data_IF_770408597497
#
_entry.id   IF_770408597497
#
_cell.length_a   1.000
_cell.length_b   1.000
_cell.length_c   1.000
_cell.angle_alpha   90.00
_cell.angle_beta   90.00
_cell.angle_gamma   90.00
#
_symmetry.space_group_name_H-M   'P 1'
#
loop_
_entity.id
_entity.type
_entity.pdbx_description
1 polymer ?
#
# COMPACT_ATOMS: atom_id res chain seq x y z
N UNK A 1 -12.57 -5.27 12.40
CA UNK A 1 -11.13 -3.96 12.29
C UNK A 1 -10.68 -3.49 11.17
N UNK A 2 -10.10 -2.01 11.15
CA UNK A 2 -10.04 -1.32 10.21
C UNK A 2 -8.47 -1.52 9.97
N UNK A 3 -7.44 -1.61 8.72
CA UNK A 3 -6.51 -1.82 8.75
C UNK A 3 -5.70 -0.73 8.05
N UNK A 4 -4.95 0.51 8.79
CA UNK A 4 -4.41 1.18 8.51
C UNK A 4 -2.81 1.12 8.22
N UNK A 5 -2.11 1.93 7.26
CA UNK A 5 -0.53 2.06 7.24
C UNK A 5 -0.47 3.20 7.73
N UNK A 6 0.71 3.45 8.37
CA UNK A 6 1.23 5.12 8.66
C UNK A 6 2.24 5.03 8.10
N UNK A 7 3.15 5.88 7.62
CA UNK A 7 4.61 7.12 7.63
C UNK A 7 4.46 8.19 8.26
N UNK A 8 6.08 8.65 8.73
CA UNK A 8 6.57 10.23 9.33
C UNK A 8 7.41 10.53 8.05
N UNK A 9 7.00 11.83 7.53
CA UNK A 9 7.99 12.79 6.66
C UNK A 9 8.34 13.99 7.54
N UNK A 10 9.47 14.53 7.64
CA UNK A 10 9.34 15.74 8.42
C UNK A 10 8.83 16.21 9.43
N UNK A 11 8.55 15.13 10.38
CA UNK A 11 7.82 15.30 11.58
C UNK A 11 6.53 15.52 11.22
N UNK A 12 5.47 14.77 10.48
CA UNK A 12 4.31 14.90 10.15
C UNK A 12 4.09 13.33 9.92
N UNK A 13 3.34 12.94 10.67
CA UNK A 13 2.38 11.01 10.67
C UNK A 13 1.49 11.75 9.93
N UNK A 14 1.48 10.50 8.82
CA UNK A 14 0.54 10.11 7.69
C UNK A 14 -0.31 9.15 7.57
N UNK A 15 -1.43 9.07 7.48
CA UNK A 15 -2.21 7.52 7.91
C UNK A 15 -3.05 8.05 6.43
N UNK A 16 -3.23 6.61 5.94
CA UNK A 16 -4.13 5.62 5.15
C UNK A 16 -5.09 5.66 5.47
N UNK A 17 -5.92 5.47 4.50
CA UNK A 17 -7.47 5.06 4.38
C UNK A 17 -7.85 3.71 4.96
N UNK A 18 -8.81 3.36 5.56
CA UNK A 18 -8.82 1.95 5.86
C UNK A 18 -8.65 1.20 4.81
N UNK A 19 -8.09 -0.12 4.63
CA UNK A 19 -7.85 -0.88 3.56
C UNK A 19 -9.62 -1.54 3.10
N UNK A 20 -9.85 -1.53 1.76
CA UNK A 20 -11.28 -2.23 1.91
C UNK A 20 -11.04 -3.06 0.55
N UNK A 21 -12.49 -3.48 0.09
CA UNK A 21 -12.31 -4.46 -0.74
C UNK A 21 -11.55 -3.81 -2.10
N UNK A 22 -11.92 -2.34 -2.38
CA UNK A 22 -10.84 -2.11 -3.86
C UNK A 22 -9.55 -2.10 -3.68
N UNK A 23 -9.03 -1.45 -1.98
CA UNK A 23 -7.54 -2.33 -1.81
C UNK A 23 -7.32 -3.22 -2.61
N UNK A 24 -8.25 -4.82 -2.22
CA UNK A 24 -7.17 -5.97 -2.54
C UNK A 24 -7.93 -6.26 -4.04
N UNK A 25 -8.78 -5.66 -4.89
CA UNK A 25 -8.88 -5.59 -5.99
C UNK A 25 -7.90 -5.13 -6.94
N UNK A 26 -7.09 -4.01 -6.34
CA UNK A 26 -6.31 -3.68 -7.36
C UNK A 26 -4.78 -4.09 -6.84
N UNK A 27 -4.82 -4.74 -5.46
CA UNK A 27 -3.53 -5.69 -5.82
C UNK A 27 -3.61 -6.95 -6.51
N UNK A 28 -4.94 -7.63 -6.26
CA UNK A 28 -5.13 -8.57 -7.06
C UNK A 28 -5.11 -8.94 -8.81
N UNK A 29 -5.15 -7.47 -8.80
CA UNK A 29 -5.41 -7.21 -10.74
C UNK A 29 -3.71 -7.23 -10.69
N UNK A 30 -2.90 -6.65 -10.40
CA UNK A 30 -1.35 -6.34 -10.63
C UNK A 30 -0.86 -7.42 -10.30
N UNK A 31 -1.15 -8.20 -9.46
CA UNK A 31 -0.62 -9.29 -8.92
C UNK A 31 -0.36 -10.53 -10.59
N UNK A 32 -2.22 -10.47 -10.90
CA UNK A 32 -2.08 -11.15 -11.92
C UNK A 32 -1.64 -10.74 -13.41
N UNK A 33 -1.17 -9.45 -13.34
CA UNK A 33 -0.14 -9.00 -14.61
C UNK A 33 1.49 -8.45 -14.09
N UNK A 34 2.10 -9.59 -13.80
CA UNK A 34 3.38 -9.02 -12.60
C UNK A 34 3.91 -8.30 -13.87
N UNK A 35 4.88 -7.36 -13.34
CA UNK A 35 5.98 -6.78 -13.77
C UNK A 35 7.08 -7.18 -13.56
N UNK A 36 7.97 -6.47 -13.79
CA UNK A 36 9.49 -7.08 -13.75
C UNK A 36 9.87 -7.12 -12.04
N UNK A 37 9.31 -5.54 -10.92
CA UNK A 37 9.49 -5.58 -9.95
C UNK A 37 9.21 -6.71 -8.69
N UNK A 38 8.53 -7.35 -8.96
CA UNK A 38 7.66 -8.15 -8.27
C UNK A 38 6.75 -7.62 -7.31
N UNK A 39 6.31 -8.16 -5.68
CA UNK A 39 5.74 -7.39 -5.14
C UNK A 39 6.04 -5.95 -5.11
N UNK A 40 6.80 -4.74 -5.01
CA UNK A 40 6.62 -3.40 -5.03
C UNK A 40 6.02 -3.02 -6.44
N UNK A 41 6.43 -3.38 -7.52
CA UNK A 41 5.71 -3.18 -8.26
C UNK A 41 3.87 -3.53 -8.50
N UNK A 42 3.61 -4.63 -7.38
CA UNK A 42 2.15 -5.15 -7.64
C UNK A 42 1.69 -3.56 -6.72
N UNK A 43 1.87 -3.81 -5.58
CA UNK A 43 1.86 -2.45 -4.76
C UNK A 43 1.89 -1.11 -4.62
N UNK A 44 2.64 -0.80 -5.51
CA UNK A 44 2.63 0.51 -6.08
C UNK A 44 0.99 1.60 -6.14
N UNK A 45 -0.05 0.69 -7.27
CA UNK A 45 -1.05 1.67 -7.20
C UNK A 45 -1.83 1.43 -6.03
N UNK A 46 -1.71 0.69 -5.05
CA UNK A 46 -2.59 0.11 -3.96
C UNK A 46 -1.98 1.65 -2.93
N UNK A 47 -0.55 1.69 -3.06
CA UNK A 47 -0.20 2.76 -1.78
C UNK A 47 -0.68 3.89 -2.51
N UNK A 48 -0.82 4.20 -3.59
CA UNK A 48 -1.49 5.72 -4.43
C UNK A 48 -3.08 5.58 -3.85
N UNK A 49 -3.95 4.55 -4.01
CA UNK A 49 -5.19 4.56 -3.45
C UNK A 49 -5.54 4.69 -1.84
N UNK A 50 -4.70 4.26 -1.47
CA UNK A 50 -5.06 3.97 0.34
C UNK A 50 -4.44 5.63 0.58
N UNK A 51 -3.85 6.31 0.20
CA UNK A 51 -3.61 7.85 0.41
C UNK A 51 -4.34 8.57 -0.06
N UNK A 52 -5.05 8.41 -1.39
CA UNK A 52 -6.13 8.85 -1.94
C UNK A 52 -7.24 10.09 -1.19
N UNK A 53 -7.09 11.35 -1.37
CA UNK A 53 -8.04 12.04 -0.82
C UNK A 53 -7.56 12.36 0.79
N UNK A 54 -6.25 11.89 0.86
CA UNK A 54 -5.59 12.07 2.84
C UNK A 54 -4.92 13.33 2.55
N UNK A 55 -3.96 13.55 4.00
CA UNK A 55 -3.30 14.37 3.85
C UNK A 55 -2.15 14.17 3.14
N UNK A 56 -1.44 13.17 2.57
CA UNK A 56 -0.34 12.46 1.72
C UNK A 56 -0.72 12.88 0.22
N UNK A 57 -0.59 13.87 -0.21
CA UNK A 57 -0.72 14.17 -1.43
C UNK A 57 0.25 12.96 -2.43
N UNK A 58 -0.01 12.98 -3.58
CA UNK A 58 0.88 12.35 -4.51
C UNK A 58 2.26 12.72 -4.49
N UNK A 59 2.27 14.10 -4.22
CA UNK A 59 3.80 14.64 -4.51
C UNK A 59 4.93 14.14 -3.44
N UNK A 60 3.94 14.10 -1.93
CA UNK A 60 4.58 13.48 -0.98
C UNK A 60 5.02 12.12 -1.13
N UNK A 61 4.03 11.46 -1.38
CA UNK A 61 3.63 10.26 -1.66
C UNK A 61 5.55 9.94 -2.51
N UNK A 62 5.45 10.43 -3.98
CA UNK A 62 6.63 10.41 -4.88
C UNK A 62 7.55 10.97 -4.48
N UNK A 63 8.19 11.77 -3.07
CA UNK A 63 9.26 12.19 -2.43
C UNK A 63 9.57 11.00 -1.20
N UNK A 64 8.92 9.85 -1.03
CA UNK A 64 9.20 9.49 0.04
C UNK A 64 10.46 8.44 -0.04
N UNK A 65 11.51 8.77 0.57
CA UNK A 65 12.65 7.66 0.98
C UNK A 65 12.43 5.72 0.22
N UNK A 66 13.27 5.78 -0.83
CA UNK A 66 12.90 4.47 -1.24
C UNK A 66 13.12 3.19 -0.14
N UNK A 67 13.40 3.36 1.37
CA UNK A 67 13.27 2.07 2.09
C UNK A 67 11.91 2.58 2.61
N UNK A 68 11.48 3.82 2.78
CA UNK A 68 9.68 4.09 3.28
C UNK A 68 8.92 3.38 2.43
N UNK A 69 8.92 3.94 1.02
CA UNK A 69 7.62 3.43 0.21
C UNK A 69 8.14 1.46 -0.19
N UNK A 70 9.28 1.34 0.55
CA UNK A 70 9.17 -0.26 -0.02
C UNK A 70 8.86 -0.95 0.93
N UNK A 71 8.44 -0.31 2.60
CA UNK A 71 7.86 -0.75 3.74
C UNK A 71 6.69 -0.68 3.59
N UNK A 72 5.83 0.43 2.87
CA UNK A 72 4.84 0.57 2.63
C UNK A 72 3.75 -0.76 1.70
N UNK A 73 4.84 -1.17 0.57
CA UNK A 73 4.33 -1.78 -0.31
C UNK A 73 4.53 -3.13 0.41
N UNK A 74 5.24 -3.75 1.64
CA UNK A 74 5.76 -4.72 1.70
C UNK A 74 4.63 -5.34 2.79
N UNK A 75 4.11 -4.15 3.81
CA UNK A 75 2.47 -4.36 4.53
C UNK A 75 1.44 -4.22 3.74
N UNK A 76 1.38 -3.85 2.86
CA UNK A 76 0.13 -4.54 1.71
C UNK A 76 0.35 -5.76 1.17
N UNK A 77 1.48 -6.03 0.67
CA UNK A 77 1.09 -7.33 0.18
C UNK A 77 1.27 -8.18 1.71
N UNK A 78 1.82 -7.99 3.04
CA UNK A 78 1.51 -8.90 3.86
C UNK A 78 -0.24 -8.82 4.07
N UNK A 79 -0.50 -7.52 4.39
CA UNK A 79 -2.15 -7.85 4.22
C UNK A 79 -3.16 -8.54 3.36
N UNK A 80 -2.44 -8.60 1.88
CA UNK A 80 -3.40 -9.17 0.76
C UNK A 80 -3.13 -10.77 1.29
N UNK A 81 -1.64 -10.64 1.37
CA UNK A 81 -1.27 -12.43 1.40
C UNK A 81 -2.61 -12.96 2.54
N UNK A 82 -2.29 -12.56 3.77
CA UNK A 82 -2.91 -13.13 5.09
C UNK A 82 -3.97 -13.18 4.52
N UNK A 83 -5.01 -12.05 4.37
CA UNK A 83 -6.71 -12.38 3.92
C UNK A 83 -6.61 -13.34 2.71
N UNK A 84 -5.84 -14.01 1.98
CA UNK A 84 -5.83 -14.88 1.08
C UNK A 84 -5.85 -16.04 1.85
N UNK A 85 -5.20 -16.46 2.76
CA UNK A 85 -4.67 -17.39 3.61
C UNK A 85 -5.48 -18.53 4.00
N UNK A 86 -5.67 -19.86 3.90
CA UNK A 86 -7.00 -20.58 4.24
C UNK A 86 -6.71 -19.99 6.28
N UNK A 87 -8.02 -20.04 6.35
CA UNK A 87 -8.21 -20.00 8.26
C UNK A 87 -8.59 -21.33 8.69
N UNK A 88 -7.60 -21.97 9.17
CA UNK A 88 -7.70 -23.30 10.20
C UNK A 88 -9.00 -23.06 11.75
#
# INVERSE_FOLDING_TARGET
>A
MQHTVTFTKDNKKYVSKPFDFETMCIINDAHNRPGKHGPLNICRDAVDYIFEGTEATQDIIDSLAPDARTRLCIELWAFYAEALSPKN
#
